data_IF_529571019794
#
_entry.id   IF_529571019794
#
_cell.length_a   1.000
_cell.length_b   1.000
_cell.length_c   1.000
_cell.angle_alpha   90.00
_cell.angle_beta   90.00
_cell.angle_gamma   90.00
#
_symmetry.space_group_name_H-M   'P 1'
#
loop_
_entity.id
_entity.type
_entity.pdbx_description
1 polymer ?
#
# COMPACT_ATOMS: atom_id res chain seq x y z
N UNK A 1 2.99 -12.47 -23.80
CA UNK A 1 4.34 -12.09 -24.10
C UNK A 1 5.05 -12.19 -22.50
N UNK A 2 5.82 -13.18 -22.63
CA UNK A 2 6.47 -12.96 -21.35
C UNK A 2 7.75 -12.06 -21.25
N UNK A 3 7.13 -11.13 -20.24
CA UNK A 3 7.99 -10.45 -19.40
C UNK A 3 9.19 -10.85 -19.28
N UNK A 4 10.46 -10.79 -19.72
CA UNK A 4 11.60 -11.00 -19.72
C UNK A 4 11.89 -11.14 -17.87
N UNK A 5 11.77 -12.16 -17.91
CA UNK A 5 12.18 -11.64 -16.04
C UNK A 5 13.49 -11.55 -15.73
N UNK A 6 13.52 -10.14 -15.85
CA UNK A 6 14.80 -9.62 -14.98
C UNK A 6 14.99 -10.09 -13.65
N UNK A 7 16.17 -10.55 -13.16
CA UNK A 7 16.35 -10.68 -12.03
C UNK A 7 16.49 -9.63 -11.13
N UNK A 8 15.39 -9.22 -10.61
CA UNK A 8 14.69 -8.31 -10.26
C UNK A 8 15.67 -8.28 -8.38
N UNK A 9 15.98 -7.21 -8.02
CA UNK A 9 16.59 -6.79 -6.93
C UNK A 9 15.61 -6.41 -5.61
N UNK A 10 14.72 -5.77 -5.88
CA UNK A 10 14.01 -4.62 -5.36
C UNK A 10 12.22 -5.24 -5.75
N UNK A 11 11.69 -5.37 -5.26
CA UNK A 11 10.15 -5.59 -5.87
C UNK A 11 9.08 -4.98 -4.66
N UNK A 12 8.37 -3.87 -4.18
CA UNK A 12 7.94 -3.38 -3.70
C UNK A 12 5.98 -3.55 -4.02
N UNK A 13 5.15 -4.54 -2.58
CA UNK A 13 3.81 -4.62 -3.03
C UNK A 13 3.21 -3.58 -2.27
N UNK A 14 2.39 -2.58 -2.56
CA UNK A 14 1.74 -2.12 -1.73
C UNK A 14 0.33 -2.72 -1.33
N UNK A 15 -0.04 -2.50 -0.18
CA UNK A 15 -1.04 -3.23 0.59
C UNK A 15 -1.78 -2.82 1.45
N UNK A 16 -3.09 -2.25 1.04
CA UNK A 16 -4.09 -1.70 1.87
C UNK A 16 -5.68 -2.53 2.83
N UNK A 17 -4.89 -3.93 2.93
CA UNK A 17 -5.76 -4.69 3.56
C UNK A 17 -7.35 -5.33 2.67
N UNK A 18 -6.78 -4.39 1.41
CA UNK A 18 -8.39 -4.68 0.27
C UNK A 18 -7.92 -6.45 -0.33
N UNK A 19 -9.03 -6.95 -0.57
CA UNK A 19 -9.15 -8.28 -1.15
C UNK A 19 -7.81 -7.83 -2.59
N UNK A 20 -8.22 -6.96 -3.24
CA UNK A 20 -7.69 -6.49 -4.69
C UNK A 20 -6.00 -6.49 -4.44
N UNK A 21 -5.64 -5.92 -3.18
CA UNK A 21 -3.97 -5.90 -3.11
C UNK A 21 -3.57 -6.98 -2.56
N UNK A 22 -3.95 -8.23 -1.63
CA UNK A 22 -3.96 -9.34 -1.84
C UNK A 22 -3.59 -10.04 -3.19
N UNK A 23 -4.48 -9.74 -4.03
CA UNK A 23 -4.56 -10.57 -5.23
C UNK A 23 -3.15 -10.12 -5.99
N UNK A 24 -2.74 -9.05 -5.77
CA UNK A 24 -1.92 -8.60 -6.30
C UNK A 24 -0.59 -9.01 -6.07
N UNK A 25 -0.49 -9.23 -4.36
CA UNK A 25 0.73 -9.46 -3.75
C UNK A 25 0.65 -11.49 -4.14
N UNK A 26 0.07 -11.76 -4.06
CA UNK A 26 -0.14 -13.37 -4.92
C UNK A 26 0.74 -13.46 -6.29
N UNK A 27 0.49 -12.84 -7.09
CA UNK A 27 0.47 -12.28 -8.68
C UNK A 27 1.92 -12.22 -8.56
N UNK A 28 2.41 -11.32 -7.62
CA UNK A 28 4.23 -11.11 -7.48
C UNK A 28 4.78 -11.93 -7.21
N UNK A 29 4.13 -12.77 -5.78
CA UNK A 29 5.04 -13.88 -5.45
C UNK A 29 4.74 -15.28 -6.56
N UNK A 30 3.88 -15.19 -7.37
CA UNK A 30 3.76 -16.52 -8.59
C UNK A 30 4.34 -15.84 -9.78
N UNK A 31 4.46 -14.73 -10.30
CA UNK A 31 5.01 -14.24 -11.60
C UNK A 31 6.28 -13.74 -11.46
N UNK A 32 7.02 -13.41 -10.44
CA UNK A 32 8.14 -12.46 -10.49
C UNK A 32 9.05 -14.21 -9.43
N UNK A 33 10.90 -13.58 -10.35
CA UNK A 33 11.54 -13.95 -9.82
C UNK A 33 12.42 -12.95 -9.30
N UNK A 34 13.24 -13.05 -7.89
CA UNK A 34 13.72 -12.11 -7.07
C UNK A 34 15.14 -13.29 -7.38
N UNK A 35 16.45 -11.87 -7.19
CA UNK A 35 17.63 -12.74 -7.24
C UNK A 35 18.14 -13.13 -5.78
N UNK A 36 19.06 -14.01 -5.61
CA UNK A 36 19.14 -14.43 -4.08
C UNK A 36 19.48 -13.51 -3.14
N UNK A 37 19.87 -12.61 -3.58
CA UNK A 37 20.10 -11.33 -2.87
C UNK A 37 19.05 -10.60 -3.07
N UNK A 38 17.87 -10.92 -3.55
CA UNK A 38 16.54 -9.47 -3.81
C UNK A 38 15.39 -10.13 -2.43
N UNK A 39 14.83 -8.87 -2.39
CA UNK A 39 13.95 -8.88 -1.25
C UNK A 39 12.43 -8.50 -2.19
N UNK A 40 11.76 -9.08 -1.28
CA UNK A 40 10.23 -8.75 -1.40
C UNK A 40 10.14 -7.79 -0.68
N UNK A 41 9.35 -6.81 -0.50
CA UNK A 41 8.80 -5.89 0.48
C UNK A 41 7.33 -5.41 0.32
N UNK A 42 6.61 -5.74 1.49
CA UNK A 42 5.11 -6.06 1.05
C UNK A 42 4.92 -4.30 2.29
N UNK A 43 4.42 -3.41 1.47
CA UNK A 43 4.52 -1.84 2.13
C UNK A 43 3.14 -1.81 2.47
N UNK A 44 2.77 -1.30 3.84
CA UNK A 44 1.75 -0.65 4.28
C UNK A 44 1.45 0.75 4.43
N UNK A 45 0.87 1.57 4.18
CA UNK A 45 0.69 3.18 4.49
C UNK A 45 -0.23 3.27 5.18
N UNK A 46 0.16 3.24 6.61
CA UNK A 46 -0.82 4.26 7.66
C UNK A 46 -1.54 5.31 7.11
N UNK A 47 -2.68 5.84 6.95
CA UNK A 47 -3.50 7.13 7.22
C UNK A 47 -2.94 8.18 8.69
N UNK A 48 -2.56 9.01 8.29
CA UNK A 48 -2.35 10.14 9.73
C UNK A 48 -3.86 10.08 10.43
N UNK A 49 -4.41 9.89 12.08
CA UNK A 49 -5.26 9.54 12.61
C UNK A 49 -6.22 10.87 12.71
N UNK A 50 -5.80 11.70 11.94
CA UNK A 50 -6.66 13.51 11.49
C UNK A 50 -7.61 12.74 9.84
N UNK A 51 -6.88 11.89 9.12
CA UNK A 51 -7.37 11.59 8.07
C UNK A 51 -8.08 10.44 8.06
N UNK A 52 -8.23 9.49 9.02
CA UNK A 52 -8.52 8.28 9.48
C UNK A 52 -9.82 8.38 10.21
N UNK A 53 -9.57 9.78 10.75
CA UNK A 53 -10.97 9.82 12.13
C UNK A 53 -12.24 10.49 10.62
N UNK A 54 -11.58 11.25 9.38
CA UNK A 54 -12.63 12.21 8.79
C UNK A 54 -12.71 13.64 8.92
N UNK A 55 -11.79 14.16 10.28
CA UNK A 55 -11.76 15.28 10.74
C UNK A 55 -10.35 16.04 10.14
N UNK A 56 -10.42 16.29 9.01
CA UNK A 56 -9.48 17.02 7.47
C UNK A 56 -10.85 17.82 7.09
N UNK A 57 -11.49 18.38 7.84
CA UNK A 57 -11.84 19.65 6.43
C UNK A 57 -10.53 20.58 6.73
N UNK A 58 -10.46 21.10 5.49
CA UNK A 58 -9.51 22.34 5.50
C UNK A 58 -9.45 23.39 6.57
N UNK A 59 -9.00 24.20 6.35
CA UNK A 59 -9.12 25.41 7.29
C UNK A 59 -10.63 26.18 7.58
N UNK A 60 -11.26 25.52 8.10
CA UNK A 60 -12.89 26.30 8.49
C UNK A 60 -12.37 27.89 9.33
N UNK A 61 -12.73 29.33 8.29
CA UNK A 61 -12.35 30.72 8.04
C UNK A 61 -12.50 30.78 9.88
N UNK A 62 -13.89 29.94 10.00
CA UNK A 62 -15.36 31.06 11.31
C UNK A 62 -14.92 29.50 12.74
N UNK A 63 -14.16 29.49 13.27
CA UNK A 63 -13.88 29.53 14.75
C UNK A 63 -14.74 27.88 15.03
N UNK A 64 -14.41 26.95 14.37
CA UNK A 64 -15.05 25.87 14.68
C UNK A 64 -13.23 25.06 15.86
N UNK A 65 -13.51 24.43 16.74
CA UNK A 65 -12.68 23.74 17.49
C UNK A 65 -11.33 23.31 16.82
N UNK A 66 -10.63 24.31 16.70
CA UNK A 66 -8.98 23.83 16.32
C UNK A 66 -8.61 22.14 17.00
N UNK A 67 -8.84 21.27 16.32
CA UNK A 67 -9.18 20.20 17.01
C UNK A 67 -7.90 20.12 18.13
N UNK A 68 -8.40 20.18 19.37
CA UNK A 68 -8.19 20.04 20.47
C UNK A 68 -8.24 18.85 20.77
N UNK A 69 -6.83 18.47 20.59
CA UNK A 69 -6.58 16.87 21.31
C UNK A 69 -6.64 16.43 22.23
N UNK A 70 -7.79 15.02 22.15
CA UNK A 70 -8.33 15.03 23.40
C UNK A 70 -7.51 13.64 23.32
N UNK A 71 -6.42 13.22 24.28
CA UNK A 71 -5.81 12.25 24.31
C UNK A 71 -6.37 11.07 23.98
N UNK A 72 -6.95 10.93 24.89
CA UNK A 72 -7.67 9.54 24.52
C UNK A 72 -8.46 9.18 23.59
N UNK A 73 -8.61 9.97 22.32
CA UNK A 73 -9.66 9.55 20.97
C UNK A 73 -8.74 9.50 20.22
N UNK A 74 -7.03 10.63 20.66
CA UNK A 74 -6.38 9.93 19.39
C UNK A 74 -5.56 8.53 20.12
N UNK A 75 -5.60 8.53 21.22
CA UNK A 75 -4.70 6.94 21.64
C UNK A 75 -5.86 5.71 21.45
N UNK A 76 -7.14 6.01 21.27
CA UNK A 76 -8.37 5.16 20.95
C UNK A 76 -8.10 4.93 19.35
N UNK A 77 -7.43 5.66 18.73
CA UNK A 77 -8.01 5.66 17.04
C UNK A 77 -6.55 5.16 16.70
N UNK A 78 -5.29 5.62 17.20
CA UNK A 78 -4.17 5.30 17.03
C UNK A 78 -4.08 3.29 17.40
N UNK A 79 -4.86 3.14 18.54
CA UNK A 79 -4.95 1.51 19.06
C UNK A 79 -5.39 0.38 17.78
N UNK A 80 -6.51 1.38 17.34
CA UNK A 80 -7.24 0.70 16.40
C UNK A 80 -6.90 0.42 15.16
N UNK A 81 -6.12 1.82 14.89
CA UNK A 81 -5.11 1.30 13.64
C UNK A 81 -4.23 0.41 13.18
N UNK A 82 -3.48 0.41 14.84
CA UNK A 82 -2.46 -0.71 15.30
C UNK A 82 -2.89 -2.01 14.98
N UNK A 83 -4.03 -2.01 15.35
CA UNK A 83 -4.41 -3.70 15.34
C UNK A 83 -4.49 -4.17 13.84
N UNK A 84 -5.00 -3.09 12.87
CA UNK A 84 -5.76 -3.44 11.60
C UNK A 84 -4.75 -3.24 10.79
N UNK A 85 -3.49 -2.63 10.94
CA UNK A 85 -2.34 -2.68 10.13
C UNK A 85 -1.74 -3.77 10.94
N UNK A 86 -1.68 -4.54 12.00
CA UNK A 86 -1.07 -6.18 12.10
C UNK A 86 -1.68 -6.76 11.24
N UNK A 87 -2.99 -6.79 11.50
CA UNK A 87 -3.99 -7.78 10.44
C UNK A 87 -3.48 -8.11 9.46
N UNK A 88 -3.52 -6.78 8.97
CA UNK A 88 -3.41 -6.92 7.17
C UNK A 88 -1.62 -7.14 6.90
N UNK A 89 -0.95 -7.28 7.62
CA UNK A 89 0.81 -7.42 7.65
C UNK A 89 0.69 -8.93 7.80
N UNK A 90 0.01 -9.52 9.27
CA UNK A 90 -0.21 -10.77 9.40
C UNK A 90 -0.50 -11.48 8.08
N UNK A 91 -1.59 -11.08 7.17
CA UNK A 91 -2.09 -12.04 6.28
C UNK A 91 -1.59 -11.65 5.34
N UNK A 92 -0.37 -10.78 4.67
CA UNK A 92 0.37 -10.94 3.50
C UNK A 92 1.45 -11.19 3.98
N UNK A 93 2.20 -11.61 5.17
CA UNK A 93 3.18 -12.81 5.48
C UNK A 93 2.77 -14.52 5.14
N UNK A 94 1.27 -14.50 5.77
CA UNK A 94 0.97 -15.61 5.83
C UNK A 94 0.97 -16.09 4.44
N UNK A 95 0.32 -15.11 3.37
CA UNK A 95 0.42 -15.50 2.30
C UNK A 95 2.34 -15.90 1.51
N UNK A 96 2.95 -15.17 2.04
CA UNK A 96 4.35 -14.93 1.47
C UNK A 96 4.92 -16.68 2.08
N UNK A 97 4.40 -16.57 3.04
CA UNK A 97 5.27 -17.82 3.68
C UNK A 97 4.25 -19.67 3.12
N UNK A 98 3.41 -19.46 2.78
CA UNK A 98 2.36 -20.11 1.72
C UNK A 98 3.87 -20.45 0.48
N UNK A 99 3.75 -19.41 -0.22
CA UNK A 99 4.63 -19.70 -0.89
C UNK A 99 6.14 -19.64 -1.35
N UNK A 100 6.34 -19.71 0.33
CA UNK A 100 8.01 -20.19 0.34
C UNK A 100 9.31 -18.95 0.33
N UNK A 101 8.06 -17.70 0.42
CA UNK A 101 9.11 -16.60 -0.15
C UNK A 101 9.44 -15.55 1.12
N UNK A 102 11.02 -15.21 1.48
CA UNK A 102 11.04 -14.38 2.98
C UNK A 102 10.24 -12.98 2.56
N UNK A 103 8.89 -12.61 2.94
CA UNK A 103 8.51 -11.14 2.22
C UNK A 103 8.98 -9.93 3.76
N UNK A 104 9.64 -9.30 3.41
CA UNK A 104 9.75 -8.05 4.31
C UNK A 104 8.58 -7.02 4.53
N UNK A 105 8.53 -6.66 5.62
CA UNK A 105 7.45 -5.71 5.97
C UNK A 105 8.30 -4.18 6.36
N UNK A 106 7.09 -3.27 5.55
CA UNK A 106 7.45 -1.94 6.07
C UNK A 106 6.01 -0.88 6.20
N UNK A 107 6.02 -0.41 7.34
CA UNK A 107 5.00 0.29 7.39
C UNK A 107 5.25 1.82 7.24
N UNK A 108 4.56 3.29 7.20
CA UNK A 108 5.13 3.83 7.19
C UNK A 108 3.26 4.98 7.04
N UNK A 109 3.36 5.83 7.13
CA UNK A 109 2.61 6.83 8.35
C UNK A 109 2.33 7.99 7.11
N UNK A 110 1.31 8.24 6.28
CA UNK A 110 1.44 9.46 5.40
C UNK A 110 0.24 9.23 4.17
N UNK A 111 0.43 9.94 3.11
CA UNK A 111 -0.70 10.02 2.44
C UNK A 111 -0.41 8.54 1.50
N UNK A 112 -0.72 7.34 1.42
CA UNK A 112 -0.43 6.34 0.66
C UNK A 112 0.32 6.95 -1.12
N UNK A 113 -0.45 8.06 -1.84
CA UNK A 113 -0.31 8.55 -3.00
C UNK A 113 1.28 9.02 -3.01
N UNK A 114 1.84 9.56 -1.97
CA UNK A 114 3.26 10.28 -1.60
C UNK A 114 4.17 9.23 -1.08
N UNK A 115 3.90 8.25 -0.15
CA UNK A 115 4.40 7.52 0.65
C UNK A 115 5.03 5.92 -0.14
N UNK A 116 4.13 5.86 -1.07
CA UNK A 116 4.36 4.89 -2.01
C UNK A 116 5.58 4.99 -3.03
N UNK A 117 5.28 6.48 -3.20
CA UNK A 117 6.38 6.52 -4.27
C UNK A 117 7.52 7.05 -3.75
N UNK A 118 8.14 7.32 -2.16
CA UNK A 118 9.14 7.76 -1.63
C UNK A 118 9.86 6.81 -1.25
N UNK A 119 8.73 5.32 -0.66
CA UNK A 119 9.67 4.52 -0.47
C UNK A 119 10.16 3.73 -1.33
N UNK A 120 9.40 3.62 -2.57
CA UNK A 120 9.85 2.95 -3.77
C UNK A 120 11.21 3.40 -4.65
N UNK A 121 11.56 4.81 -3.94
CA UNK A 121 12.74 5.71 -4.52
C UNK A 121 13.53 5.46 -3.49
N UNK A 122 13.35 5.12 -2.06
CA UNK A 122 14.85 4.84 -1.03
C UNK A 122 15.16 3.48 -1.44
N UNK A 123 14.37 2.20 -1.59
CA UNK A 123 14.43 1.52 -1.42
C UNK A 123 14.59 0.72 -3.14
N UNK A 124 14.85 1.50 -4.23
CA UNK A 124 15.25 1.68 -5.57
C UNK A 124 14.79 0.49 -6.48
N UNK A 125 13.36 0.23 -5.77
CA UNK A 125 12.89 -0.65 -6.36
C UNK A 125 12.66 -0.86 -8.14
N UNK A 126 12.88 -1.85 -8.46
CA UNK A 126 12.89 -2.45 -10.06
C UNK A 126 11.49 -2.55 -10.05
N UNK A 127 10.39 -2.43 -8.77
CA UNK A 127 9.40 -2.91 -9.86
C UNK A 127 8.23 -2.32 -8.30
N UNK A 128 7.34 -1.50 -9.06
CA UNK A 128 6.06 -1.50 -7.60
C UNK A 128 4.72 -2.45 -7.94
N UNK A 129 4.36 -3.60 -7.28
CA UNK A 129 3.11 -4.28 -7.33
C UNK A 129 1.70 -3.30 -7.28
N UNK A 130 0.79 -3.64 -7.62
CA UNK A 130 -0.28 -2.61 -6.41
C UNK A 130 -1.75 -3.52 -7.06
N UNK A 131 -2.71 -3.49 -5.77
CA UNK A 131 -3.87 -4.12 -6.38
C UNK A 131 -4.74 -2.19 -7.29
N UNK A 132 -5.20 -2.39 -7.69
CA UNK A 132 -6.50 -1.40 -8.25
C UNK A 132 -8.23 -1.52 -7.39
N UNK A 133 -8.03 -0.79 -6.69
CA UNK A 133 -9.91 -0.88 -6.60
C UNK A 133 -10.68 0.31 -7.30
N UNK A 134 -11.70 -0.38 -7.46
CA UNK A 134 -12.85 0.27 -8.00
C UNK A 134 -14.15 0.37 -7.10
N UNK A 135 -14.82 1.90 -6.67
CA UNK A 135 -15.51 1.94 -5.56
C UNK A 135 -16.98 1.71 -6.90
N UNK A 136 -17.87 0.96 -6.05
CA UNK A 136 -19.55 0.77 -6.54
C UNK A 136 -19.56 0.16 -7.42
N UNK A 137 -20.47 -0.41 -8.25
CA UNK A 137 -21.64 -1.44 -8.95
C UNK A 137 -21.13 -0.32 -10.65
N UNK A 138 -20.27 0.60 -11.02
CA UNK A 138 -19.76 1.34 -12.23
C UNK A 138 -18.95 0.51 -12.53
N UNK A 139 -18.81 -1.00 -13.22
CA UNK A 139 -17.65 -1.90 -13.87
C UNK A 139 -17.46 -0.79 -14.83
N UNK A 140 -16.85 0.33 -15.27
CA UNK A 140 -16.10 0.55 -16.05
C UNK A 140 -14.44 1.17 -15.32
N UNK A 141 -13.36 0.77 -16.13
CA UNK A 141 -11.68 0.85 -16.36
C UNK A 141 -11.73 1.82 -15.54
N UNK A 142 -12.13 2.27 -14.58
CA UNK A 142 -11.07 3.32 -13.54
C UNK A 142 -10.09 3.01 -12.76
N UNK A 143 -9.00 3.50 -13.11
CA UNK A 143 -7.71 3.24 -11.87
C UNK A 143 -7.82 3.67 -11.00
N UNK A 144 -7.80 3.26 -9.74
CA UNK A 144 -7.69 3.58 -8.60
C UNK A 144 -7.04 4.88 -8.38
N UNK A 145 -7.76 5.98 -6.99
CA UNK A 145 -6.72 7.33 -7.06
C UNK A 145 -5.55 7.00 -6.57
N UNK A 146 -5.09 5.75 -6.01
CA UNK A 146 -3.63 5.85 -5.55
C UNK A 146 -2.67 5.36 -6.75
N UNK A 147 -3.16 4.25 -7.62
CA UNK A 147 -2.80 2.93 -8.29
C UNK A 147 -2.48 4.11 -9.63
N UNK A 148 -3.64 5.11 -10.00
CA UNK A 148 -3.40 5.73 -10.65
C UNK A 148 -2.25 6.71 -10.80
N UNK A 149 -2.21 7.58 -9.59
CA UNK A 149 -1.09 8.58 -9.05
C UNK A 149 0.63 7.79 -8.90
N UNK A 150 0.12 6.67 -8.58
CA UNK A 150 1.37 6.16 -8.39
C UNK A 150 2.33 5.92 -10.47
N UNK A 151 1.15 5.11 -11.38
CA UNK A 151 1.58 5.19 -12.68
C UNK A 151 2.31 6.09 -12.97
N UNK A 152 1.94 7.17 -12.55
CA UNK A 152 2.05 8.96 -13.38
C UNK A 152 3.41 8.97 -12.48
N UNK A 153 3.95 8.95 -11.31
CA UNK A 153 5.04 9.38 -10.17
C UNK A 153 5.80 8.50 -9.83
N UNK A 154 6.21 7.43 -9.90
CA UNK A 154 7.18 6.72 -9.70
C UNK A 154 8.08 6.53 -10.59
N UNK A 155 9.34 6.38 -10.56
CA UNK A 155 10.56 6.41 -10.77
C UNK A 155 10.68 4.89 -11.61
N UNK A 156 9.95 3.65 -10.91
CA UNK A 156 10.37 2.23 -11.71
C UNK A 156 9.03 1.72 -12.30
N UNK A 157 9.04 0.59 -13.12
CA UNK A 157 7.90 0.00 -13.42
C UNK A 157 6.95 -0.40 -12.55
N UNK A 158 5.65 -0.17 -13.24
CA UNK A 158 4.15 -0.34 -12.18
C UNK A 158 3.59 -1.67 -13.18
N UNK A 159 3.39 -2.80 -12.00
CA UNK A 159 2.00 -3.17 -12.59
C UNK A 159 1.03 -3.31 -11.54
N UNK A 160 -0.19 -2.93 -12.30
CA UNK A 160 -1.56 -2.95 -11.42
C UNK A 160 -2.55 -3.71 -11.52
N UNK A 161 -2.67 -4.84 -10.50
CA UNK A 161 -3.62 -5.93 -10.66
C UNK A 161 -4.59 -5.26 -10.74
N UNK A 162 -5.93 -5.65 -11.61
CA UNK A 162 -7.05 -5.72 -11.59
C UNK A 162 -7.80 -6.43 -10.48
N UNK A 163 -8.71 -5.57 -9.60
CA UNK A 163 -9.56 -6.08 -9.05
C UNK A 163 -10.76 -7.05 -9.67
N UNK A 164 -11.48 -8.01 -9.05
CA UNK A 164 -13.07 -8.73 -10.29
C UNK A 164 -13.96 -8.09 -9.84
#
# INVERSE_FOLDING_TARGET
AAMATANLSSVVVAVDGSEESMKALRWALDSLRLRPDGALVVLHVQPPPGIAAGLNPGPIPFGGPSVAEVPAFTQAIESHQRRITEAILEHALKICSDKNVRGQTQVVVGDPKEKICEVAAELKADLLVMGCRAFGPVKRMFLGSVSNYCINSVGCPVVVIKGT
#
